data_IF_516690316769
#
_entry.id   IF_516690316769
#
_cell.length_a   1.000
_cell.length_b   1.000
_cell.length_c   1.000
_cell.angle_alpha   90.00
_cell.angle_beta   90.00
_cell.angle_gamma   90.00
#
_symmetry.space_group_name_H-M   'P 1'
#
loop_
_entity.id
_entity.type
_entity.pdbx_description
1 polymer ?
#
# COMPACT_ATOMS: atom_id res chain seq x y z
N UNK A 1 -38.50 -26.75 25.38
CA UNK A 1 -36.98 -27.10 24.62
C UNK A 1 -36.94 -25.80 24.13
N UNK A 2 -35.67 -25.30 24.82
CA UNK A 2 -34.89 -23.70 24.17
C UNK A 2 -33.98 -24.08 23.08
N UNK A 3 -34.79 -23.13 21.94
CA UNK A 3 -33.63 -23.27 20.65
C UNK A 3 -32.72 -22.74 20.71
N UNK A 4 -31.62 -23.73 20.90
CA UNK A 4 -30.23 -23.22 20.70
C UNK A 4 -29.73 -22.08 19.58
N UNK A 5 -29.96 -20.91 19.70
CA UNK A 5 -29.36 -20.51 18.22
C UNK A 5 -27.98 -20.71 18.23
N UNK A 6 -27.51 -21.73 17.24
CA UNK A 6 -25.84 -22.29 17.23
C UNK A 6 -25.93 -21.05 16.37
N UNK A 7 -24.97 -20.13 17.00
CA UNK A 7 -24.30 -18.88 16.45
C UNK A 7 -23.79 -19.50 15.17
N UNK A 8 -23.27 -18.82 13.54
CA UNK A 8 -22.10 -19.14 13.19
C UNK A 8 -21.10 -19.33 13.24
N UNK A 9 -20.08 -20.60 13.75
CA UNK A 9 -19.20 -21.10 13.67
C UNK A 9 -18.53 -19.75 13.60
N UNK A 10 -17.05 -19.83 14.87
CA UNK A 10 -16.36 -18.24 14.52
C UNK A 10 -15.51 -18.81 13.32
N UNK A 11 -14.99 -20.28 12.49
CA UNK A 11 -14.59 -20.29 10.97
C UNK A 11 -14.79 -19.86 10.20
N UNK A 12 -16.39 -20.10 9.97
CA UNK A 12 -17.26 -19.32 9.01
C UNK A 12 -17.00 -17.87 8.87
N UNK A 13 -17.37 -17.14 9.75
CA UNK A 13 -16.34 -16.13 9.97
C UNK A 13 -15.04 -15.44 9.36
N UNK A 14 -14.18 -15.97 9.92
CA UNK A 14 -13.00 -15.87 9.57
C UNK A 14 -13.05 -16.15 7.81
N UNK A 15 -13.16 -17.48 7.32
CA UNK A 15 -12.69 -17.74 5.83
C UNK A 15 -13.77 -15.79 5.24
N UNK A 16 -14.98 -15.83 5.45
CA UNK A 16 -15.44 -14.62 4.66
C UNK A 16 -14.57 -13.59 4.82
N UNK A 17 -14.34 -13.34 6.14
CA UNK A 17 -13.17 -12.06 6.47
C UNK A 17 -12.03 -12.32 5.88
N UNK A 18 -11.28 -13.51 5.47
CA UNK A 18 -10.38 -13.18 4.65
C UNK A 18 -10.66 -13.06 3.18
N UNK A 19 -11.94 -13.63 2.21
CA UNK A 19 -12.61 -13.54 0.86
C UNK A 19 -12.44 -11.84 0.59
N UNK A 20 -13.49 -11.36 1.54
CA UNK A 20 -13.56 -9.92 1.72
C UNK A 20 -12.08 -9.00 1.72
N UNK A 21 -11.13 -9.22 2.62
CA UNK A 21 -9.71 -8.79 2.22
C UNK A 21 -9.26 -8.75 1.05
N UNK A 22 -9.52 -9.96 0.89
CA UNK A 22 -8.69 -10.16 -0.69
C UNK A 22 -9.62 -9.55 -2.03
N UNK A 23 -11.09 -9.80 -2.01
CA UNK A 23 -11.94 -8.40 -2.21
C UNK A 23 -11.65 -6.91 -2.48
N UNK A 24 -11.38 -6.61 -1.36
CA UNK A 24 -10.85 -5.19 -1.24
C UNK A 24 -9.45 -4.79 -1.87
N UNK A 25 -7.94 -5.59 -2.07
CA UNK A 25 -7.45 -5.74 -2.63
C UNK A 25 -7.22 -5.98 -4.05
N UNK A 26 -8.00 -6.56 -4.82
CA UNK A 26 -8.23 -6.64 -5.79
C UNK A 26 -8.98 -4.99 -6.09
N UNK A 27 -9.74 -4.93 -5.86
CA UNK A 27 -11.04 -3.65 -5.79
C UNK A 27 -9.86 -2.25 -5.85
N UNK A 28 -9.08 -2.44 -4.54
CA UNK A 28 -7.72 -1.21 -4.58
C UNK A 28 -7.01 -1.68 -6.06
N UNK A 29 -6.12 -2.68 -6.16
CA UNK A 29 -5.51 -2.76 -7.64
C UNK A 29 -6.50 -1.64 -8.54
N UNK A 30 -7.53 -2.45 -8.82
CA UNK A 30 -8.18 -2.13 -9.73
C UNK A 30 -8.77 -0.78 -10.08
N UNK A 31 -9.43 -0.48 -8.97
CA UNK A 31 -9.73 1.35 -9.16
C UNK A 31 -8.04 2.29 -9.20
N UNK A 32 -6.84 1.77 -8.86
CA UNK A 32 -6.00 2.80 -8.85
C UNK A 32 -5.46 2.90 -10.29
N UNK A 33 -5.38 1.28 -10.83
CA UNK A 33 -5.67 1.53 -12.61
C UNK A 33 -6.39 2.46 -12.84
N UNK A 34 -7.46 2.11 -13.08
CA UNK A 34 -8.32 3.54 -13.66
C UNK A 34 -8.92 4.66 -13.49
N UNK A 35 -7.87 4.85 -12.49
CA UNK A 35 -7.54 6.40 -11.73
C UNK A 35 -6.19 6.88 -12.79
N UNK A 36 -4.81 5.92 -12.69
CA UNK A 36 -3.70 6.13 -13.62
C UNK A 36 -4.44 6.49 -15.07
N UNK A 37 -5.30 5.32 -15.49
CA UNK A 37 -5.29 5.66 -17.32
C UNK A 37 -6.19 7.05 -17.12
N UNK A 38 -7.11 7.42 -16.37
CA UNK A 38 -7.70 8.89 -16.10
C UNK A 38 -6.94 9.76 -16.14
N UNK A 39 -6.05 9.41 -15.47
CA UNK A 39 -5.27 10.88 -14.77
C UNK A 39 -3.68 10.90 -15.69
N UNK A 40 -3.68 9.55 -16.16
CA UNK A 40 -2.24 9.69 -17.61
C UNK A 40 -2.70 10.34 -19.02
N UNK A 41 -4.03 10.27 -19.34
CA UNK A 41 -4.50 10.67 -20.56
C UNK A 41 -5.27 12.52 -20.40
N UNK A 42 -4.68 12.44 -19.09
CA UNK A 42 -5.25 14.26 -18.59
C UNK A 42 -3.66 15.22 -18.86
N UNK A 43 -2.51 14.57 -17.93
CA UNK A 43 -1.87 14.94 -17.73
C UNK A 43 -1.03 14.84 -18.33
N UNK A 44 -0.69 14.01 -19.35
CA UNK A 44 0.94 13.96 -20.12
C UNK A 44 0.61 14.82 -20.92
N UNK A 45 1.31 15.49 -22.03
CA UNK A 45 1.24 15.81 -23.14
C UNK A 45 1.90 15.04 -24.42
N UNK A 46 1.02 15.13 -25.48
CA UNK A 46 1.64 13.59 -26.76
C UNK A 46 2.76 13.11 -26.89
N UNK A 47 3.52 14.70 -26.48
CA UNK A 47 4.98 14.26 -26.83
C UNK A 47 6.19 13.49 -25.58
N UNK A 48 5.28 13.23 -25.24
CA UNK A 48 5.54 12.58 -23.52
C UNK A 48 4.82 10.45 -23.36
N UNK A 49 4.46 10.43 -24.54
CA UNK A 49 3.32 9.04 -24.53
C UNK A 49 4.65 8.44 -23.75
N UNK A 50 5.60 8.25 -24.00
CA UNK A 50 6.48 6.90 -23.14
C UNK A 50 6.16 6.74 -21.38
N UNK A 51 5.93 8.17 -21.10
CA UNK A 51 6.47 8.53 -19.56
C UNK A 51 4.57 8.07 -19.44
N UNK A 52 3.94 8.67 -19.78
CA UNK A 52 2.64 8.20 -19.69
C UNK A 52 1.84 6.39 -19.62
N UNK A 53 2.72 6.18 -20.45
CA UNK A 53 2.52 4.27 -20.47
C UNK A 53 3.26 3.53 -19.16
N UNK A 54 4.39 4.35 -19.14
CA UNK A 54 4.77 3.91 -17.97
C UNK A 54 4.59 4.24 -16.51
N UNK A 55 4.15 5.53 -16.65
CA UNK A 55 3.02 5.99 -15.51
C UNK A 55 1.55 5.04 -15.13
N UNK A 56 1.43 4.73 -16.12
CA UNK A 56 -0.10 3.96 -16.50
C UNK A 56 -0.37 2.72 -15.79
N UNK A 57 1.59 1.92 -16.21
CA UNK A 57 1.70 0.37 -15.82
C UNK A 57 1.72 0.42 -14.81
N UNK A 58 2.66 1.32 -14.01
CA UNK A 58 3.99 0.83 -12.99
C UNK A 58 3.08 1.62 -11.88
N UNK A 59 1.94 2.30 -12.04
CA UNK A 59 0.75 2.58 -10.80
C UNK A 59 -0.03 1.56 -10.21
N UNK A 60 -0.46 0.60 -11.00
CA UNK A 60 -1.26 -0.42 -10.28
C UNK A 60 -0.15 -1.41 -10.15
N UNK A 61 1.12 -1.93 -10.89
CA UNK A 61 2.24 -2.45 -10.36
C UNK A 61 2.69 -2.31 -8.99
N UNK A 62 2.92 -1.00 -8.52
CA UNK A 62 3.17 -0.39 -7.19
C UNK A 62 1.94 -0.83 -6.44
N UNK A 63 0.86 -0.60 -6.54
CA UNK A 63 -0.06 -0.76 -5.97
C UNK A 63 -0.73 -2.24 -5.39
N UNK A 64 -0.41 -3.03 -6.44
CA UNK A 64 0.03 -4.14 -5.94
C UNK A 64 0.90 -4.84 -5.28
N UNK A 65 1.98 -4.34 -5.25
CA UNK A 65 3.20 -4.82 -4.74
C UNK A 65 2.94 -4.37 -3.42
N UNK A 66 2.13 -3.01 -2.86
CA UNK A 66 1.79 -2.42 -1.78
C UNK A 66 0.77 -3.69 -0.41
N UNK A 67 0.22 -3.91 -1.76
CA UNK A 67 -0.75 -5.09 -0.96
C UNK A 67 -0.56 -6.25 -0.71
N UNK A 68 0.81 -6.71 -1.44
CA UNK A 68 1.19 -8.08 -1.09
C UNK A 68 1.34 -8.27 0.25
N UNK A 69 1.68 -9.70 0.99
CA UNK A 69 2.48 -9.85 2.01
C UNK A 69 3.85 -9.87 2.12
N UNK A 70 4.37 -9.08 3.18
CA UNK A 70 5.62 -8.94 3.27
C UNK A 70 6.08 -10.50 4.01
N UNK A 71 7.34 -10.74 4.23
CA UNK A 71 8.19 -11.17 4.96
C UNK A 71 7.30 -12.02 6.96
N UNK A 72 7.29 -11.04 6.83
CA UNK A 72 6.01 -10.90 8.31
C UNK A 72 4.61 -11.13 8.68
N UNK A 73 3.77 -11.19 7.19
CA UNK A 73 2.66 -11.53 7.34
C UNK A 73 1.55 -10.54 7.27
N UNK A 74 2.23 -9.37 7.00
CA UNK A 74 1.17 -8.34 6.93
C UNK A 74 1.94 -7.12 5.56
N UNK A 75 0.91 -6.85 4.72
CA UNK A 75 1.26 -6.00 3.68
C UNK A 75 2.19 -5.31 3.81
N UNK A 76 3.03 -5.08 2.80
CA UNK A 76 4.28 -4.44 2.01
C UNK A 76 3.80 -2.77 2.78
N UNK A 77 2.78 -2.31 2.82
CA UNK A 77 2.58 -0.85 2.92
C UNK A 77 2.61 -0.54 4.45
N UNK A 78 2.80 -1.81 5.30
CA UNK A 78 2.61 -1.43 6.82
C UNK A 78 4.29 -1.94 7.20
N UNK A 79 5.19 -2.25 6.46
CA UNK A 79 6.54 -2.25 6.70
C UNK A 79 7.06 -0.66 6.18
N UNK A 80 6.55 -0.13 5.19
CA UNK A 80 6.96 1.29 4.40
C UNK A 80 6.50 2.29 5.45
N UNK A 81 5.44 1.65 6.52
CA UNK A 81 5.12 2.64 7.61
C UNK A 81 5.45 3.02 8.42
N UNK A 82 5.87 1.35 9.12
CA UNK A 82 7.06 1.76 10.16
C UNK A 82 8.20 1.90 9.96
N UNK A 83 8.76 2.05 8.95
CA UNK A 83 10.05 2.40 8.53
C UNK A 83 10.03 3.99 8.41
N UNK A 84 9.07 4.84 8.27
CA UNK A 84 8.89 6.34 8.21
C UNK A 84 8.49 6.62 9.41
N UNK A 85 7.88 5.55 9.83
CA UNK A 85 7.30 6.19 11.89
C UNK A 85 8.67 6.00 12.32
N UNK A 86 9.76 4.66 12.66
CA UNK A 86 10.53 4.69 13.30
C UNK A 86 12.14 5.17 12.96
N UNK A 87 12.02 5.97 11.47
CA UNK A 87 13.44 6.18 11.00
C UNK A 87 13.10 8.17 11.71
N UNK A 88 13.49 8.18 13.15
CA UNK A 88 14.18 9.30 13.36
C UNK A 88 14.53 10.52 12.85
N UNK A 89 14.28 11.20 12.45
CA UNK A 89 15.01 12.14 11.44
C UNK A 89 16.08 12.96 12.18
N UNK A 90 17.06 12.48 12.44
CA UNK A 90 18.44 12.94 13.19
C UNK A 90 18.92 14.01 11.60
N UNK A 91 18.62 15.00 11.52
CA UNK A 91 18.44 15.82 10.81
C UNK A 91 20.37 15.96 11.22
N UNK A 92 21.49 15.72 10.77
CA UNK A 92 22.39 15.80 11.02
C UNK A 92 22.84 17.05 9.99
N UNK A 93 23.43 18.05 10.40
CA UNK A 93 23.64 18.99 10.02
C UNK A 93 25.13 18.67 8.96
N UNK A 94 25.05 19.03 7.97
CA UNK A 94 26.20 18.52 7.11
C UNK A 94 27.77 19.15 7.52
N UNK A 95 27.24 20.53 8.19
CA UNK A 95 28.19 21.16 9.29
C UNK A 95 27.78 21.07 10.45
N UNK A 96 28.23 19.66 10.66
CA UNK A 96 28.78 19.57 11.99
C UNK A 96 30.20 20.32 12.54
N UNK A 97 30.37 21.36 12.98
CA UNK A 97 31.22 21.82 13.70
C UNK A 97 31.58 21.52 15.45
N UNK A 98 32.09 20.56 15.50
CA UNK A 98 32.91 19.93 16.84
C UNK A 98 33.44 21.30 17.36
N UNK A 99 32.85 21.72 18.42
CA UNK A 99 33.58 21.92 19.21
C UNK A 99 34.11 21.61 20.30
N UNK A 100 35.50 21.21 19.78
CA UNK A 100 36.28 20.86 20.95
C UNK A 100 36.17 21.84 22.25
N UNK A 101 36.45 21.01 23.68
CA UNK A 101 35.96 21.86 24.84
C UNK A 101 37.48 22.15 25.03
N UNK A 102 37.86 23.33 25.62
CA UNK A 102 39.17 23.39 25.81
C UNK A 102 39.97 22.77 27.13
#
# INVERSE_FOLDING_TARGET
MYGEKYGVPRDIYAKIKIIGLLILDIAFVGITGVIALSVGLKIFPKSQWIQMFAFILLTPVMSLYLVLPANGGKKNWHSMFLFFRRRRKRYISLNYIRRRKP
#
